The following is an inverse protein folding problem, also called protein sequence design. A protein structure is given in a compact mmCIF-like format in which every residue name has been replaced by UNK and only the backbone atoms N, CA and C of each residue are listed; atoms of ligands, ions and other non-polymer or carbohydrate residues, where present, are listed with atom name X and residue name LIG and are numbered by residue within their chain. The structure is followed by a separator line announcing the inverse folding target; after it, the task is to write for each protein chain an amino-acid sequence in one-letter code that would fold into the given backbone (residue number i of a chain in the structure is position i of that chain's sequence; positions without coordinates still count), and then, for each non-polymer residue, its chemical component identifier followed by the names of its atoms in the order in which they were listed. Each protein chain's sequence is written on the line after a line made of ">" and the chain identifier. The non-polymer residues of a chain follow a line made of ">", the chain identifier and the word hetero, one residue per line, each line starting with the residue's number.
data_IF_028786311001
#
_entry.id   IF_028786311001
#
_cell.length_a   1.000
_cell.length_b   1.000
_cell.length_c   1.000
_cell.angle_alpha   90.00
_cell.angle_beta   90.00
_cell.angle_gamma   90.00
#
_symmetry.space_group_name_H-M   'P 1'
#
loop_
_entity.id
_entity.type
_entity.pdbx_description
1 polymer ?
#
# COMPACT_ATOMS: atom_id res chain seq x y z
N UNK A 1 -7.85 4.27 20.39
CA UNK A 1 -6.71 4.03 19.85
C UNK A 1 -5.71 5.17 19.23
N UNK A 2 -4.57 5.04 19.66
CA UNK A 2 -3.74 6.25 19.71
C UNK A 2 -2.81 5.96 17.66
N UNK A 3 -3.23 6.60 17.03
CA UNK A 3 -2.67 6.32 15.66
C UNK A 3 -1.28 7.64 14.65
N UNK A 4 -0.16 7.34 14.88
CA UNK A 4 0.65 7.95 14.50
C UNK A 4 1.01 8.06 13.23
N UNK A 5 1.54 8.80 12.58
CA UNK A 5 1.47 9.39 11.44
C UNK A 5 2.93 10.52 10.81
N UNK A 6 3.73 9.59 9.87
CA UNK A 6 5.07 9.95 9.49
C UNK A 6 5.11 11.91 8.98
N UNK A 7 5.22 12.13 7.92
CA UNK A 7 5.39 13.78 7.24
C UNK A 7 4.41 14.09 7.07
N UNK A 8 3.56 14.04 7.54
CA UNK A 8 2.58 15.18 7.74
C UNK A 8 2.52 16.51 8.59
N UNK A 9 3.48 16.37 9.93
CA UNK A 9 3.61 17.44 10.86
C UNK A 9 4.57 18.08 10.15
N UNK A 10 5.33 17.90 8.70
CA UNK A 10 7.06 18.67 8.72
C UNK A 10 6.39 19.82 7.38
N UNK A 11 4.64 19.30 7.00
CA UNK A 11 4.13 20.44 6.06
C UNK A 11 3.44 21.69 6.24
N UNK A 12 3.50 22.47 5.50
CA UNK A 12 2.91 23.79 5.58
C UNK A 12 1.15 23.79 5.96
N UNK A 13 1.03 24.94 6.61
CA UNK A 13 -0.30 24.56 7.78
C UNK A 13 -1.16 24.40 6.56
N UNK A 14 -1.12 24.72 5.62
CA UNK A 14 -2.37 24.74 4.28
C UNK A 14 -1.91 22.86 3.94
N UNK A 15 -1.05 22.79 3.56
CA UNK A 15 -1.09 21.12 2.69
C UNK A 15 -1.10 20.63 3.42
N UNK A 16 -0.58 20.51 5.05
CA UNK A 16 -1.21 19.52 6.54
C UNK A 16 -2.56 19.46 6.45
N UNK A 17 -2.98 20.81 7.27
CA UNK A 17 -4.64 20.67 6.93
C UNK A 17 -5.46 19.53 5.56
N UNK A 18 -5.10 20.08 4.46
CA UNK A 18 -5.52 19.00 3.75
C UNK A 18 -5.29 17.37 3.78
N UNK A 19 -4.21 16.99 3.94
CA UNK A 19 -3.53 16.37 4.17
C UNK A 19 -3.95 15.31 5.23
N UNK A 20 -4.26 15.96 6.50
CA UNK A 20 -5.39 15.40 7.63
C UNK A 20 -6.66 15.52 7.22
N UNK A 21 -7.42 16.18 6.03
CA UNK A 21 -8.75 15.77 6.55
C UNK A 21 -8.85 14.80 5.24
N UNK A 22 -8.04 14.73 4.48
CA UNK A 22 -8.04 13.11 3.30
C UNK A 22 -7.84 12.15 4.70
N UNK A 23 -6.65 12.13 5.37
CA UNK A 23 -6.80 11.20 6.10
C UNK A 23 -7.78 10.69 6.88
N UNK A 24 -8.54 11.70 7.51
CA UNK A 24 -9.61 11.49 8.07
C UNK A 24 -10.31 11.45 7.69
N UNK A 25 -10.91 11.40 6.27
CA UNK A 25 -12.00 10.87 5.40
C UNK A 25 -11.22 9.66 5.11
N UNK A 26 -10.20 9.03 4.85
CA UNK A 26 -9.83 7.51 5.10
C UNK A 26 -9.95 6.79 5.65
N UNK A 27 -9.54 7.05 6.93
CA UNK A 27 -10.34 6.52 8.04
C UNK A 27 -11.68 5.66 8.08
N UNK A 28 -12.62 7.06 8.15
CA UNK A 28 -13.75 7.12 8.50
C UNK A 28 -14.21 6.02 7.33
N UNK A 29 -13.48 5.96 5.98
CA UNK A 29 -14.83 5.37 5.10
C UNK A 29 -14.25 3.72 5.53
N UNK A 30 -12.72 3.58 5.88
CA UNK A 30 -11.96 2.05 6.59
C UNK A 30 -13.28 1.74 7.58
N UNK A 31 -13.27 2.44 8.85
CA UNK A 31 -13.76 1.80 9.33
C UNK A 31 -15.80 1.59 9.23
N UNK A 32 -16.03 2.72 8.32
CA UNK A 32 -17.63 2.02 8.35
C UNK A 32 -17.65 0.87 6.88
N UNK A 33 -16.82 0.78 5.80
CA UNK A 33 -16.57 0.00 5.54
C UNK A 33 -16.62 -1.85 6.04
N UNK A 34 -15.68 -1.81 7.02
CA UNK A 34 -15.29 -3.00 8.27
C UNK A 34 -16.58 -2.25 8.69
N UNK A 35 -17.79 -2.05 9.29
CA UNK A 35 -18.85 -2.10 10.39
C UNK A 35 -18.10 -2.05 11.78
N UNK A 36 -17.24 -1.23 11.75
CA UNK A 36 -16.46 -1.06 12.67
C UNK A 36 -16.87 0.61 13.24
N UNK A 37 -17.63 0.36 14.57
CA UNK A 37 -17.52 1.53 15.46
C UNK A 37 -16.14 2.10 16.09
N UNK A 38 -16.04 3.98 15.73
CA UNK A 38 -15.08 5.17 16.01
C UNK A 38 -15.65 6.66 15.61
N UNK A 39 -15.30 6.76 16.66
CA UNK A 39 -14.92 8.86 16.22
C UNK A 39 -13.69 9.01 16.74
N UNK A 40 -13.15 9.37 15.35
CA UNK A 40 -12.37 10.01 14.86
C UNK A 40 -11.71 11.41 15.02
N UNK A 41 -10.82 11.21 15.96
CA UNK A 41 -9.65 13.19 15.75
C UNK A 41 -9.13 12.96 15.27
N UNK A 42 -8.67 13.53 13.86
CA UNK A 42 -7.57 14.37 13.46
C UNK A 42 -6.83 15.69 14.19
N UNK A 43 -5.64 15.22 14.94
CA UNK A 43 -4.92 16.25 15.42
C UNK A 43 -4.11 16.59 15.17
N UNK A 44 -3.13 17.56 15.28
CA UNK A 44 -2.05 18.27 14.53
C UNK A 44 -0.96 17.06 14.51
N UNK A 45 -0.25 16.32 15.39
CA UNK A 45 0.67 15.77 15.99
C UNK A 45 0.20 13.90 15.56
N UNK A 46 -1.17 13.39 16.10
CA UNK A 46 -1.72 12.55 16.37
C UNK A 46 -3.40 11.98 15.48
N UNK A 47 -3.67 11.07 15.53
CA UNK A 47 -5.10 10.58 15.34
C UNK A 47 -5.23 9.96 16.37
N UNK A 48 -6.60 10.92 16.91
CA UNK A 48 -7.53 9.42 18.25
C UNK A 48 -8.12 8.44 17.75
N UNK A 49 -8.58 7.51 17.42
CA UNK A 49 -10.24 6.77 17.47
C UNK A 49 -10.54 6.33 19.11
N UNK A 50 -11.42 6.98 19.27
CA UNK A 50 -12.57 6.82 20.30
C UNK A 50 -13.34 5.83 19.84
N UNK A 51 -13.31 4.56 20.77
CA UNK A 51 -14.12 3.10 20.03
C UNK A 51 -14.04 2.31 21.19
N UNK A 52 -15.64 1.54 21.59
CA UNK A 52 -15.48 0.36 22.58
C UNK A 52 -14.48 -0.40 22.59
N UNK A 53 -14.28 -0.81 24.00
CA UNK A 53 -13.43 -1.65 24.37
C UNK A 53 -12.78 -3.31 23.77
N UNK A 54 -14.38 -4.17 23.41
CA UNK A 54 -14.04 -4.81 22.03
C UNK A 54 -13.60 -4.59 21.04
N UNK A 55 -14.18 -3.31 20.70
CA UNK A 55 -13.52 -3.34 19.30
C UNK A 55 -12.05 -2.50 19.30
N UNK A 56 -11.86 -2.16 20.25
CA UNK A 56 -10.36 -1.73 20.15
C UNK A 56 -9.16 -2.42 19.27
N UNK A 57 -9.52 -3.37 19.34
CA UNK A 57 -8.28 -4.09 18.77
C UNK A 57 -7.93 -3.99 17.10
N UNK A 58 -9.36 -4.04 16.64
CA UNK A 58 -10.04 -4.11 15.19
C UNK A 58 -9.88 -3.11 14.77
N UNK A 59 -10.21 -2.07 15.74
CA UNK A 59 -10.20 -0.52 15.22
C UNK A 59 -8.59 -0.06 15.40
N UNK A 60 -7.48 -0.41 16.36
CA UNK A 60 -6.34 -0.66 15.57
C UNK A 60 -5.83 -1.12 14.27
N UNK A 61 -5.91 -2.16 14.06
CA UNK A 61 -5.56 -2.89 13.12
C UNK A 61 -6.18 -1.90 11.47
N UNK A 62 -7.31 -1.98 11.81
CA UNK A 62 -8.05 -1.41 10.57
C UNK A 62 -6.98 0.39 10.47
N UNK A 63 -7.14 0.85 11.66
CA UNK A 63 -6.22 2.27 11.59
C UNK A 63 -5.07 1.82 10.42
N UNK A 64 -4.13 0.76 11.25
CA UNK A 64 -2.80 0.18 10.60
C UNK A 64 -2.80 0.04 9.03
N UNK A 65 -3.93 0.03 8.47
CA UNK A 65 -3.98 -0.52 7.00
C UNK A 65 -4.29 1.27 6.16
N UNK A 66 -4.35 2.33 6.77
CA UNK A 66 -4.64 3.41 6.34
C UNK A 66 -3.41 3.80 5.56
N UNK A 67 -3.18 4.38 4.37
CA UNK A 67 -2.22 5.23 3.65
C UNK A 67 -1.73 6.61 4.70
N UNK A 68 -0.56 6.50 4.71
CA UNK A 68 0.25 7.72 5.78
C UNK A 68 0.07 7.28 7.19
N UNK A 69 -0.46 6.35 7.64
CA UNK A 69 -0.06 6.04 8.89
C UNK A 69 1.38 4.99 9.40
N UNK A 70 2.22 5.50 10.31
CA UNK A 70 3.17 4.69 10.35
C UNK A 70 3.06 3.30 11.16
N UNK A 71 2.05 4.05 12.27
CA UNK A 71 1.59 2.50 13.69
C UNK A 71 0.41 3.19 14.28
N UNK A 72 -0.52 2.48 14.57
CA UNK A 72 -1.50 2.43 14.93
C UNK A 72 -1.34 1.39 16.49
N UNK A 73 -1.86 2.00 18.19
CA UNK A 73 -1.90 1.31 18.67
C UNK A 73 -3.25 1.09 19.96
N UNK A 74 -3.65 0.07 20.02
CA UNK A 74 -5.23 0.02 20.97
C UNK A 74 -4.46 0.55 22.31
N UNK A 75 -5.09 1.85 23.00
CA UNK A 75 -4.39 2.54 24.18
C UNK A 75 -5.59 2.39 24.92
N UNK A 76 -5.15 2.18 26.50
CA UNK A 76 -6.16 2.78 27.91
C UNK A 76 -5.50 4.51 27.67
N UNK A 77 -6.48 5.40 27.67
CA UNK A 77 -6.39 7.15 27.94
C UNK A 77 -6.22 7.31 29.63
N UNK A 78 -5.86 7.40 29.82
CA UNK A 78 -5.59 8.01 31.38
C UNK A 78 -5.04 9.35 31.94
N UNK A 79 -5.43 10.29 33.15
CA UNK A 79 -4.62 11.21 33.66
C UNK A 79 -3.12 11.06 33.48
N UNK A 80 -2.98 12.95 33.07
CA UNK A 80 -1.51 12.51 33.12
C UNK A 80 -0.57 12.39 34.20
N UNK A 81 -0.96 11.97 35.49
CA UNK A 81 -0.43 11.90 36.29
C UNK A 81 0.25 10.55 36.56
N UNK A 82 1.26 10.49 37.47
CA UNK A 82 2.36 9.37 38.21
C UNK A 82 1.43 8.79 38.51
N UNK A 83 0.53 8.84 39.32
CA UNK A 83 -0.35 7.78 40.00
C UNK A 83 -1.02 6.88 39.06
N UNK A 84 -1.83 7.57 38.21
CA UNK A 84 -2.45 6.33 37.14
C UNK A 84 -2.11 6.12 35.92
N UNK A 85 -0.71 6.40 36.01
CA UNK A 85 0.34 5.62 35.01
C UNK A 85 0.83 4.43 35.71
N UNK A 86 1.52 4.66 36.95
CA UNK A 86 1.86 3.93 37.51
C UNK A 86 0.73 2.62 37.83
N UNK A 87 -0.66 2.61 38.41
CA UNK A 87 -1.93 1.73 37.89
C UNK A 87 -2.05 1.29 37.21
N UNK A 88 -1.99 2.17 35.71
CA UNK A 88 -2.66 1.08 34.62
C UNK A 88 -1.23 0.22 34.16
N UNK A 89 -0.15 0.74 34.75
CA UNK A 89 1.18 -0.18 33.92
C UNK A 89 0.69 -1.74 34.87
N UNK A 90 0.13 -1.21 36.10
CA UNK A 90 0.16 -2.22 37.22
C UNK A 90 -1.00 -3.36 36.47
N UNK A 91 -1.96 -2.75 36.30
CA UNK A 91 -3.28 -3.45 35.90
C UNK A 91 -3.04 -4.36 34.81
N UNK A 92 -2.03 -3.86 33.61
CA UNK A 92 -1.32 -4.22 32.12
C UNK A 92 -0.92 -5.52 32.60
N UNK A 93 0.24 -5.12 33.61
CA UNK A 93 1.37 -6.40 34.26
C UNK A 93 0.66 -7.28 34.59
N UNK A 94 -0.64 -7.03 35.25
CA UNK A 94 -1.12 -8.39 36.00
C UNK A 94 -2.14 -9.27 35.30
N UNK A 95 -2.93 -8.47 33.83
CA UNK A 95 -3.58 -9.10 33.19
C UNK A 95 -2.91 -9.32 32.24
N UNK A 96 -1.47 -9.03 31.33
CA UNK A 96 -1.39 -9.76 30.54
C UNK A 96 0.31 -10.35 30.41
N UNK A 97 0.91 -9.70 31.59
CA UNK A 97 2.35 -10.07 31.52
C UNK A 97 2.88 -11.43 31.85
N UNK A 98 3.21 -12.65 31.05
CA UNK A 98 3.16 -13.69 31.74
C UNK A 98 4.79 -14.42 31.67
N UNK A 99 5.81 -13.36 31.48
CA UNK A 99 7.13 -13.96 31.68
C UNK A 99 8.29 -13.37 30.57
N UNK A 100 9.17 -13.38 30.99
CA UNK A 100 10.53 -13.08 30.31
C UNK A 100 11.01 -11.49 30.39
N UNK A 101 11.70 -11.05 29.51
CA UNK A 101 12.10 -9.20 29.88
C UNK A 101 11.12 -8.58 29.21
N UNK A 102 10.95 -7.49 29.82
CA UNK A 102 10.06 -6.36 29.55
C UNK A 102 10.64 -4.83 29.56
N UNK A 103 10.46 -3.63 28.85
CA UNK A 103 10.88 -1.88 28.79
C UNK A 103 9.53 -1.61 29.15
N UNK A 104 9.47 -0.24 29.90
CA UNK A 104 8.69 0.78 29.65
C UNK A 104 9.32 1.78 28.75
N UNK A 105 8.57 2.05 27.51
CA UNK A 105 9.46 3.03 26.74
C UNK A 105 8.35 4.16 27.17
N UNK A 106 9.09 5.17 27.37
CA UNK A 106 8.45 6.46 27.75
C UNK A 106 8.31 7.69 26.73
N UNK A 107 7.17 8.20 26.26
CA UNK A 107 7.40 9.58 25.78
C UNK A 107 6.84 10.40 26.12
N UNK A 108 7.16 12.12 26.37
CA UNK A 108 6.81 13.14 26.76
C UNK A 108 6.35 14.23 25.07
N UNK A 109 5.26 14.38 25.11
CA UNK A 109 5.72 15.61 24.00
C UNK A 109 5.63 16.62 24.32
N UNK A 110 5.66 17.43 25.79
CA UNK A 110 6.36 18.32 26.17
C UNK A 110 6.55 18.27 27.47
N UNK A 111 7.15 19.94 27.98
CA UNK A 111 7.85 19.76 29.72
C UNK A 111 6.75 20.20 30.32
N UNK A 112 5.27 20.04 30.95
CA UNK A 112 4.61 20.08 31.79
C UNK A 112 4.45 19.05 32.86
N UNK A 113 5.02 18.54 32.62
CA UNK A 113 4.53 17.69 34.09
C UNK A 113 6.06 17.62 34.99
N UNK A 114 5.85 16.96 36.21
CA UNK A 114 7.38 17.44 37.27
C UNK A 114 7.96 16.15 37.17
N UNK A 115 7.19 15.15 36.21
CA UNK A 115 8.69 14.05 35.73
C UNK A 115 9.38 13.88 34.59
N UNK A 116 10.34 13.68 34.02
CA UNK A 116 11.07 12.94 32.88
C UNK A 116 10.25 12.05 32.03
N UNK A 117 10.75 11.86 30.67
CA UNK A 117 10.53 10.14 30.17
C UNK A 117 11.43 9.22 30.82
N UNK A 118 12.50 9.67 31.16
CA UNK A 118 13.10 8.52 32.19
C UNK A 118 12.91 8.25 33.63
N UNK A 119 12.46 9.35 34.29
CA UNK A 119 11.43 9.09 35.22
C UNK A 119 9.80 7.92 35.09
N UNK A 120 9.04 8.05 34.45
CA UNK A 120 8.05 7.30 33.60
C UNK A 120 8.80 6.02 33.48
N UNK A 121 9.90 5.60 32.64
CA UNK A 121 10.59 4.83 32.72
C UNK A 121 10.80 4.40 33.93
N UNK A 122 11.35 4.39 34.55
CA UNK A 122 11.69 4.11 36.41
C UNK A 122 10.58 3.75 36.86
N UNK A 123 9.61 4.49 37.30
CA UNK A 123 8.48 4.55 38.01
C UNK A 123 7.74 3.05 37.55
N UNK A 124 7.62 3.35 36.10
CA UNK A 124 6.58 2.57 35.33
C UNK A 124 7.11 0.97 35.58
N UNK A 125 8.65 0.94 35.42
CA UNK A 125 8.84 -0.32 35.54
C UNK A 125 8.95 -1.03 36.99
N UNK A 126 9.21 -0.38 37.87
CA UNK A 126 8.80 -0.60 39.25
C UNK A 126 7.19 -0.95 39.08
N UNK A 127 6.04 -0.69 38.98
CA UNK A 127 4.90 -0.89 38.98
C UNK A 127 4.70 -2.29 38.02
N UNK A 128 5.20 -2.28 37.09
CA UNK A 128 5.58 -3.57 35.93
C UNK A 128 5.68 -4.11 37.23
N UNK A 129 7.17 -4.49 37.54
CA UNK A 129 7.96 -5.42 38.08
C UNK A 129 6.75 -6.04 39.37
N UNK A 130 6.19 -4.98 40.47
CA UNK A 130 5.61 -5.43 41.45
C UNK A 130 4.25 -5.93 41.55
N UNK A 131 3.83 -5.67 39.98
CA UNK A 131 2.30 -6.58 39.57
C UNK A 131 2.49 -7.44 38.94
N UNK A 132 3.59 -7.68 38.60
CA UNK A 132 3.91 -9.23 38.02
C UNK A 132 3.24 -10.16 38.18
N UNK A 133 2.82 -11.38 38.11
CA UNK A 133 1.76 -12.22 38.59
C UNK A 133 2.74 -13.50 39.32
N UNK A 134 2.30 -14.04 40.40
CA UNK A 134 3.43 -14.32 41.86
C UNK A 134 4.11 -15.37 40.94
N UNK A 135 4.29 -16.24 40.08
CA UNK A 135 4.96 -17.32 39.41
C UNK A 135 5.91 -16.53 37.94
N UNK A 136 6.05 -15.27 37.97
CA UNK A 136 7.07 -14.62 36.96
C UNK A 136 7.77 -13.86 37.88
N UNK A 137 9.02 -14.41 37.32
CA UNK A 137 10.20 -13.31 37.45
C UNK A 137 10.74 -12.06 36.50
N UNK A 138 10.18 -10.64 36.99
CA UNK A 138 10.67 -9.88 36.05
C UNK A 138 11.65 -9.73 36.22
N UNK A 139 12.31 -9.39 34.73
CA UNK A 139 13.54 -9.16 34.29
C UNK A 139 13.16 -7.99 33.29
N UNK A 140 14.21 -6.76 33.57
CA UNK A 140 14.39 -5.53 32.48
C UNK A 140 15.30 -5.89 31.05
N UNK A 141 14.99 -5.91 30.34
CA UNK A 141 15.81 -5.37 28.83
C UNK A 141 15.52 -4.42 27.97
N UNK A 142 16.11 -3.33 27.89
CA UNK A 142 15.96 -2.34 27.59
C UNK A 142 16.39 -2.02 26.25
N UNK A 143 17.19 -3.39 25.89
CA UNK A 143 17.69 -2.86 24.41
C UNK A 143 16.71 -4.03 23.61
N UNK A 144 16.41 -5.41 24.03
CA UNK A 144 15.60 -6.16 23.13
C UNK A 144 14.49 -7.04 23.81
N UNK A 145 13.38 -6.25 24.67
CA UNK A 145 12.51 -6.54 25.50
C UNK A 145 11.58 -7.55 25.05
N UNK A 146 11.61 -8.99 25.67
CA UNK A 146 10.03 -9.34 25.09
C UNK A 146 8.80 -8.69 24.88
N UNK A 147 8.79 -7.74 25.88
CA UNK A 147 7.16 -7.08 26.46
C UNK A 147 7.80 -5.50 26.46
N UNK A 148 7.32 -4.52 25.82
CA UNK A 148 7.39 -3.53 25.73
C UNK A 148 5.40 -2.61 26.09
N UNK A 149 5.84 -2.11 27.39
CA UNK A 149 4.90 -1.26 27.84
C UNK A 149 5.64 0.11 27.22
N UNK A 150 4.72 0.82 26.50
CA UNK A 150 4.20 2.21 26.07
C UNK A 150 3.79 2.90 26.56
N UNK A 151 4.52 4.19 26.80
CA UNK A 151 3.64 5.25 27.63
C UNK A 151 4.11 6.60 26.96
N UNK A 152 3.13 7.26 25.89
CA UNK A 152 2.74 8.68 25.84
C UNK A 152 2.22 9.83 26.33
N UNK A 153 2.93 10.66 27.19
CA UNK A 153 2.41 11.28 28.34
C UNK A 153 2.25 13.02 27.47
N UNK A 154 0.73 13.69 27.41
CA UNK A 154 0.90 14.53 26.78
C UNK A 154 0.11 15.62 28.03
N UNK A 155 0.48 16.74 27.64
CA UNK A 155 -0.45 17.57 28.68
C UNK A 155 -1.44 17.86 29.39
N UNK A 156 -2.63 16.64 28.68
CA UNK A 156 -3.76 16.72 28.90
C UNK A 156 -4.36 15.07 29.72
N UNK A 157 -3.34 14.19 28.54
CA UNK A 157 -3.33 12.72 28.28
C UNK A 157 -2.83 12.20 28.70
N UNK A 158 -2.34 10.61 29.24
CA UNK A 158 -1.47 9.86 29.16
C UNK A 158 -1.99 8.56 28.19
N UNK A 159 -1.50 7.78 27.50
CA UNK A 159 -1.47 6.96 26.75
C UNK A 159 -0.77 5.42 26.83
N UNK A 160 -1.29 4.18 27.99
CA UNK A 160 -0.50 3.04 27.83
C UNK A 160 -1.08 2.12 26.82
N UNK A 161 -0.40 1.68 26.24
CA UNK A 161 -0.47 0.26 25.16
C UNK A 161 0.64 -1.06 25.15
N UNK A 162 0.37 -2.10 25.04
CA UNK A 162 1.25 -2.98 24.86
C UNK A 162 1.28 -3.76 23.39
N UNK A 163 0.35 -3.25 22.65
CA UNK A 163 0.63 -3.73 20.91
C UNK A 163 0.73 -2.75 20.28
N UNK A 164 1.11 -2.52 19.18
CA UNK A 164 1.88 -1.59 18.03
C UNK A 164 1.35 -2.32 16.80
N UNK A 165 0.54 -2.27 15.85
CA UNK A 165 0.48 -2.35 14.64
C UNK A 165 1.41 -1.73 13.67
N UNK A 166 2.30 -1.69 12.90
CA UNK A 166 2.74 -0.73 11.93
C UNK A 166 1.82 -0.76 10.83
N UNK A 167 1.89 0.77 10.23
CA UNK A 167 1.37 0.74 9.20
C UNK A 167 2.27 1.38 7.93
N UNK A 168 1.29 0.99 6.91
CA UNK A 168 2.56 1.41 5.21
C UNK A 168 2.81 2.08 5.12
N UNK A 169 3.03 3.54 6.12
CA UNK A 169 3.61 4.72 6.16
C UNK A 169 3.11 5.39 4.85
N UNK A 170 4.04 6.66 4.36
CA UNK A 170 3.64 7.02 3.03
C UNK A 170 2.75 8.38 3.18
N UNK A 171 1.81 8.90 2.38
CA UNK A 171 1.00 9.89 2.44
C UNK A 171 -0.50 9.27 2.22
N UNK A 172 -1.65 9.86 2.64
CA UNK A 172 -3.00 9.80 2.71
C UNK A 172 -3.32 10.18 1.23
N UNK A 173 -3.69 8.70 0.69
CA UNK A 173 -5.00 8.47 -0.78
C UNK A 173 -5.86 9.89 -1.35
N UNK A 174 -5.07 9.92 -2.30
CA UNK A 174 -5.91 10.98 -3.06
C UNK A 174 -5.36 12.77 -2.76
N UNK A 175 -4.13 12.48 -2.06
CA UNK A 175 -2.89 13.47 -1.64
C UNK A 175 -2.40 14.33 -3.33
N UNK A 176 -1.63 12.91 -4.48
CA UNK A 176 -1.52 13.40 -5.26
C UNK A 176 -2.28 13.03 -6.92
N UNK A 177 -1.75 13.53 -7.54
CA UNK A 177 -2.52 13.30 -9.10
C UNK A 177 -2.72 12.15 -9.49
N UNK A 178 -3.65 11.13 -9.90
CA UNK A 178 -4.06 9.94 -10.30
C UNK A 178 -2.73 9.78 -11.53
N UNK A 179 -2.83 8.18 -11.24
CA UNK A 179 -2.17 7.56 -12.32
C UNK A 179 -2.61 6.09 -12.92
N UNK A 180 -2.37 6.04 -14.48
CA UNK A 180 -2.94 5.05 -14.95
C UNK A 180 -2.10 3.70 -14.40
N UNK A 181 -2.59 2.80 -13.72
CA UNK A 181 -2.24 1.40 -13.71
C UNK A 181 -1.94 0.28 -14.72
N UNK A 182 -1.25 -0.36 -15.41
CA UNK A 182 -1.17 -1.46 -16.12
C UNK A 182 -0.92 -2.52 -15.11
N UNK A 183 -2.45 -2.91 -15.05
CA UNK A 183 -2.80 -4.35 -14.18
C UNK A 183 -2.47 -5.65 -14.85
N UNK A 184 -1.89 -6.31 -14.52
CA UNK A 184 -2.12 -7.95 -14.91
C UNK A 184 -2.41 -8.81 -13.86
N UNK A 185 -3.06 -9.76 -14.44
CA UNK A 185 -2.99 -11.17 -13.28
C UNK A 185 -1.60 -12.21 -12.72
N UNK A 186 -0.75 -10.75 -12.95
CA UNK A 186 1.06 -11.19 -12.74
C UNK A 186 1.00 -10.69 -11.21
N UNK A 187 2.28 -11.07 -10.74
CA UNK A 187 3.21 -10.89 -8.90
C UNK A 187 3.13 -9.33 -9.41
N UNK A 188 3.74 -8.69 -9.98
CA UNK A 188 4.55 -7.30 -10.14
C UNK A 188 3.74 -6.28 -10.01
N UNK A 189 2.31 -6.24 -10.83
CA UNK A 189 1.70 -5.00 -11.43
C UNK A 189 -0.05 -4.43 -10.42
N UNK A 190 0.31 -5.89 -8.96
CA UNK A 190 -0.70 -4.97 -7.57
C UNK A 190 0.14 -4.42 -6.85
N UNK A 191 1.64 -4.94 -6.92
CA UNK A 191 2.68 -4.85 -5.68
C UNK A 191 3.29 -3.16 -6.23
N UNK A 192 3.10 -2.99 -7.85
CA UNK A 192 3.71 -1.47 -8.09
C UNK A 192 2.23 -0.56 -8.30
N UNK A 193 1.23 -0.86 -8.28
CA UNK A 193 0.03 -0.26 -8.22
C UNK A 193 -0.20 0.44 -6.71
N UNK A 194 -0.08 -1.05 -5.49
CA UNK A 194 0.23 -0.60 -4.34
C UNK A 194 1.05 0.26 -3.96
N UNK A 195 2.30 0.73 -4.28
CA UNK A 195 3.65 1.40 -3.82
C UNK A 195 3.12 2.80 -4.18
N UNK A 196 2.56 3.08 -5.28
CA UNK A 196 1.74 4.42 -5.59
C UNK A 196 0.88 4.91 -4.99
N UNK A 197 -0.13 4.06 -4.75
CA UNK A 197 -1.18 4.40 -3.73
C UNK A 197 -0.72 4.49 -2.49
N UNK A 198 -0.20 4.01 -1.63
CA UNK A 198 0.79 4.28 -0.36
C UNK A 198 1.11 5.69 -0.51
N UNK A 199 1.64 6.18 -1.84
CA UNK A 199 2.43 7.52 -2.13
C UNK A 199 1.38 8.89 -2.18
N UNK A 200 -0.18 8.09 -1.98
CA UNK A 200 -0.65 8.90 -1.87
C UNK A 200 -1.47 9.26 -3.42
N UNK A 201 -1.05 8.58 -4.55
CA UNK A 201 -1.75 8.73 -5.94
C UNK A 201 -3.05 7.38 -6.16
N UNK A 202 -4.44 8.38 -6.39
CA UNK A 202 -5.06 7.43 -6.55
C UNK A 202 -4.61 6.88 -8.62
N UNK A 203 -5.50 5.57 -8.49
CA UNK A 203 -4.79 5.06 -9.78
C UNK A 203 -5.94 4.66 -10.64
N UNK A 204 -5.71 4.55 -12.09
CA UNK A 204 -6.74 4.01 -12.71
C UNK A 204 -6.42 2.42 -13.53
N UNK A 205 -6.94 1.52 -12.65
CA UNK A 205 -6.44 0.41 -13.37
C UNK A 205 -6.78 -0.20 -14.86
N UNK A 206 -6.31 -0.50 -15.20
CA UNK A 206 -6.38 -0.60 -16.66
C UNK A 206 -5.83 -2.26 -17.24
N UNK A 207 -6.37 -3.24 -17.71
CA UNK A 207 -6.09 -4.23 -18.32
C UNK A 207 -6.16 -4.40 -19.52
N UNK A 208 -5.71 -5.20 -20.46
CA UNK A 208 -5.47 -5.08 -21.63
C UNK A 208 -5.64 -6.08 -22.27
N UNK A 209 -6.83 -6.84 -23.11
CA UNK A 209 -7.40 -8.16 -23.16
C UNK A 209 -6.98 -8.56 -23.90
N UNK A 210 -6.10 -9.51 -24.06
CA UNK A 210 -5.27 -9.79 -25.19
C UNK A 210 -5.64 -10.80 -26.46
N UNK A 211 -7.12 -11.29 -26.36
CA UNK A 211 -7.50 -12.08 -26.88
C UNK A 211 -7.52 -13.26 -26.84
N UNK A 212 -6.95 -14.13 -27.85
CA UNK A 212 -6.15 -15.55 -27.76
C UNK A 212 -5.33 -15.48 -27.73
N UNK A 213 -4.72 -14.66 -26.96
CA UNK A 213 -3.04 -14.69 -26.49
C UNK A 213 -2.95 -14.67 -24.73
N UNK A 214 -4.46 -13.92 -24.37
CA UNK A 214 -5.18 -13.80 -22.64
C UNK A 214 -5.38 -15.13 -22.55
N UNK A 215 -6.76 -15.19 -22.00
CA UNK A 215 -7.68 -15.69 -21.60
C UNK A 215 -8.62 -15.41 -20.47
N UNK A 216 -9.68 -15.65 -20.35
CA UNK A 216 -10.44 -15.28 -19.10
C UNK A 216 -9.94 -15.57 -17.96
N UNK A 217 -8.63 -16.54 -17.85
CA UNK A 217 -8.77 -16.79 -16.00
C UNK A 217 -7.61 -15.68 -16.21
N UNK A 218 -7.28 -14.48 -16.98
CA UNK A 218 -5.91 -13.63 -17.00
C UNK A 218 -7.14 -12.18 -16.22
N UNK A 219 -8.04 -12.11 -17.11
CA UNK A 219 -9.40 -10.83 -16.45
C UNK A 219 -9.63 -11.26 -15.49
N UNK A 220 -10.23 -12.66 -14.91
CA UNK A 220 -10.79 -12.81 -13.50
C UNK A 220 -9.74 -12.17 -12.37
N UNK A 221 -8.42 -12.36 -12.81
CA UNK A 221 -7.26 -12.69 -11.59
C UNK A 221 -6.85 -10.91 -11.96
N UNK A 222 -6.91 -10.28 -12.85
CA UNK A 222 -6.60 -8.77 -12.70
C UNK A 222 -8.01 -8.13 -12.30
N UNK A 223 -9.25 -8.51 -12.35
CA UNK A 223 -10.21 -8.07 -11.36
C UNK A 223 -10.54 -8.24 -10.02
N UNK A 224 -9.59 -9.38 -9.62
CA UNK A 224 -9.54 -9.96 -8.27
C UNK A 224 -8.41 -9.02 -7.73
N UNK A 225 -7.49 -9.11 -8.26
CA UNK A 225 -5.82 -7.94 -7.62
C UNK A 225 -6.94 -6.75 -7.53
N UNK A 226 -7.54 -5.82 -8.75
CA UNK A 226 -8.20 -4.70 -8.41
C UNK A 226 -8.94 -4.80 -6.94
N UNK A 227 -9.74 -5.69 -6.72
CA UNK A 227 -10.66 -5.91 -5.82
C UNK A 227 -9.76 -5.61 -4.65
N UNK A 228 -8.74 -6.54 -3.79
CA UNK A 228 -7.90 -6.47 -3.18
C UNK A 228 -7.12 -5.08 -3.08
N UNK A 229 -6.52 -4.24 -4.14
CA UNK A 229 -6.56 -2.89 -3.97
C UNK A 229 -7.14 -1.93 -3.27
N UNK A 230 -8.39 -1.98 -3.93
CA UNK A 230 -9.69 -1.30 -3.57
C UNK A 230 -9.74 -1.15 -1.97
N UNK A 231 -9.91 -2.79 -1.60
CA UNK A 231 -9.84 -2.74 -0.25
C UNK A 231 -9.22 -1.73 0.80
N UNK A 232 -8.11 -1.30 0.20
CA UNK A 232 -7.37 -0.01 0.83
C UNK A 232 -7.76 1.41 1.02
N UNK A 233 -8.60 1.36 -0.12
CA UNK A 233 -9.10 2.78 -0.17
C UNK A 233 -10.89 2.51 -0.98
N UNK A 234 -11.57 1.68 0.24
CA UNK A 234 -13.00 1.72 0.15
C UNK A 234 -14.06 2.94 -0.59
N UNK A 235 -13.80 3.90 0.43
CA UNK A 235 -14.32 5.49 -0.02
C UNK A 235 -14.55 5.91 -1.62
N UNK A 236 -13.61 5.06 -2.61
CA UNK A 236 -13.83 5.46 -3.45
C UNK A 236 -14.45 4.54 -4.71
N UNK A 237 -14.73 5.58 -5.82
CA UNK A 237 -15.70 4.87 -6.80
C UNK A 237 -14.53 3.74 -8.11
N UNK A 238 -14.29 2.76 -7.95
CA UNK A 238 -13.91 1.95 -8.29
C UNK A 238 -14.32 1.11 -9.27
N UNK A 239 -13.54 2.06 -10.74
CA UNK A 239 -13.51 1.04 -11.77
C UNK A 239 -12.20 0.43 -12.34
N UNK A 240 -12.44 -0.65 -13.32
CA UNK A 240 -11.44 -1.19 -13.71
C UNK A 240 -11.77 -1.41 -15.38
N UNK A 241 -10.76 -0.78 -15.89
CA UNK A 241 -11.01 -0.38 -17.51
C UNK A 241 -10.50 -1.76 -18.61
N UNK A 242 -11.24 -1.96 -19.09
CA UNK A 242 -10.56 -3.42 -19.87
C UNK A 242 -10.61 -2.71 -21.67
N UNK A 243 -9.88 -3.30 -21.27
CA UNK A 243 -9.18 -2.46 -23.20
C UNK A 243 -9.11 -4.17 -23.94
N UNK A 244 -9.59 -3.34 -25.02
CA UNK A 244 -10.07 -5.11 -26.57
C UNK A 244 -8.77 -5.17 -27.03
N UNK A 245 -7.57 -5.17 -26.91
CA UNK A 245 -6.25 -5.42 -27.05
C UNK A 245 -6.29 -6.15 -28.20
N UNK A 246 -7.27 -7.51 -28.30
CA UNK A 246 -6.79 -8.53 -29.12
C UNK A 246 -6.34 -8.43 -30.61
N UNK A 247 -7.41 -7.85 -31.20
CA UNK A 247 -6.46 -7.68 -32.71
C UNK A 247 -5.23 -6.99 -33.30
N UNK A 248 -5.31 -6.04 -32.19
CA UNK A 248 -4.19 -5.06 -32.63
C UNK A 248 -2.95 -6.22 -32.08
N UNK A 249 -3.12 -6.82 -30.91
CA UNK A 249 -1.86 -7.67 -30.59
C UNK A 249 -1.65 -8.96 -31.23
N UNK A 250 -2.65 -9.38 -32.18
CA UNK A 250 -2.64 -10.20 -33.23
C UNK A 250 -1.42 -9.69 -34.08
N UNK A 251 -2.32 -8.63 -34.53
CA UNK A 251 -1.73 -7.48 -35.44
C UNK A 251 0.17 -6.92 -35.25
N UNK A 252 0.49 -7.52 -34.47
CA UNK A 252 1.84 -7.11 -33.68
C UNK A 252 2.32 -8.20 -33.98
N UNK A 253 1.96 -9.49 -33.37
CA UNK A 253 2.31 -10.42 -33.57
C UNK A 253 2.72 -11.32 -34.97
N UNK A 254 1.79 -10.65 -36.04
CA UNK A 254 1.79 -11.21 -37.24
C UNK A 254 2.99 -10.33 -38.17
N UNK A 255 3.79 -9.20 -37.56
CA UNK A 255 4.33 -8.08 -38.36
C UNK A 255 5.55 -8.73 -37.87
N UNK A 256 5.78 -9.02 -36.66
CA UNK A 256 6.97 -9.08 -35.73
C UNK A 256 7.41 -10.64 -35.40
N UNK A 257 8.32 -11.08 -35.70
CA UNK A 257 9.17 -12.63 -34.92
C UNK A 257 10.29 -11.58 -33.98
N UNK A 258 10.80 -10.46 -33.69
CA UNK A 258 12.04 -10.19 -33.47
C UNK A 258 11.89 -8.85 -33.25
N UNK A 259 11.49 -8.32 -31.60
CA UNK A 259 11.32 -7.06 -31.31
C UNK A 259 9.52 -6.99 -30.84
N UNK A 260 8.90 -7.86 -31.20
CA UNK A 260 7.50 -8.19 -30.64
C UNK A 260 7.01 -7.37 -29.45
N UNK A 261 8.01 -7.64 -28.39
CA UNK A 261 7.46 -7.53 -26.98
C UNK A 261 8.17 -6.34 -26.61
N UNK A 262 8.68 -5.61 -27.39
CA UNK A 262 8.94 -4.02 -27.57
C UNK A 262 8.33 -3.69 -28.34
N UNK A 263 7.59 -3.59 -29.52
CA UNK A 263 6.56 -3.23 -29.83
C UNK A 263 5.00 -3.24 -29.25
N UNK A 264 4.88 -4.36 -28.76
CA UNK A 264 3.91 -4.41 -27.66
C UNK A 264 3.92 -3.69 -26.16
N UNK A 265 5.16 -3.74 -25.98
CA UNK A 265 5.52 -2.69 -24.46
C UNK A 265 5.32 -1.02 -24.92
N UNK A 266 5.76 -0.36 -26.30
CA UNK A 266 4.91 0.21 -26.81
C UNK A 266 3.79 1.19 -26.86
N UNK A 267 3.00 0.14 -27.37
CA UNK A 267 1.40 0.12 -27.75
C UNK A 267 1.11 -0.19 -26.58
N UNK A 268 1.72 -0.96 -25.21
CA UNK A 268 0.61 -0.63 -24.21
C UNK A 268 0.43 0.74 -23.28
N UNK A 269 1.90 1.34 -23.29
CA UNK A 269 2.72 2.79 -22.36
C UNK A 269 1.54 3.76 -23.37
N UNK A 270 1.27 3.68 -24.83
CA UNK A 270 0.61 4.67 -25.93
C UNK A 270 -1.06 4.14 -25.20
N UNK A 271 -1.27 3.22 -24.98
CA UNK A 271 -2.79 2.79 -24.67
C UNK A 271 -3.00 3.72 -23.55
N UNK A 272 -2.27 3.49 -22.40
CA UNK A 272 -2.09 4.09 -21.49
C UNK A 272 -2.43 5.57 -20.93
N UNK A 273 -1.27 6.20 -22.13
CA UNK A 273 -1.22 7.99 -22.29
C UNK A 273 -2.88 8.55 -22.43
N UNK A 274 -3.66 7.53 -23.85
CA UNK A 274 -4.85 7.61 -24.14
C UNK A 274 -5.43 7.82 -22.81
N UNK A 275 -5.52 6.79 -22.15
CA UNK A 275 -6.59 6.98 -21.11
C UNK A 275 -5.76 7.69 -20.17
N UNK A 276 -4.52 8.16 -19.52
CA UNK A 276 -4.37 9.10 -19.13
C UNK A 276 -4.57 10.48 -19.14
N UNK A 277 -5.00 10.67 -20.63
CA UNK A 277 -5.58 11.80 -21.30
C UNK A 277 -7.23 12.12 -20.64
N UNK A 278 -8.13 11.23 -20.87
CA UNK A 278 -9.47 11.09 -20.41
C UNK A 278 -9.53 11.12 -19.27
N UNK A 279 -8.63 10.65 -17.82
CA UNK A 279 -9.24 10.43 -17.00
C UNK A 279 -7.97 11.45 -15.81
N UNK A 280 -7.21 12.69 -16.33
CA UNK A 280 -6.33 13.42 -16.10
C UNK A 280 -5.62 13.28 -15.24
N UNK A 281 -4.56 11.95 -15.84
CA UNK A 281 -3.84 11.28 -15.07
C UNK A 281 -2.09 11.82 -15.61
N UNK A 282 -1.69 11.82 -14.23
CA UNK A 282 -0.31 12.18 -14.64
C UNK A 282 0.71 11.36 -15.04
N UNK A 283 1.21 9.86 -15.48
CA UNK A 283 1.63 9.61 -15.66
C UNK A 283 1.66 7.93 -15.59
N UNK A 284 1.78 6.83 -15.67
CA UNK A 284 1.96 5.53 -16.38
C UNK A 284 2.99 5.07 -14.76
N UNK A 285 1.85 3.77 -14.52
CA UNK A 285 2.70 2.79 -13.49
C UNK A 285 2.62 1.39 -14.40
N UNK A 286 3.80 0.98 -14.59
CA UNK A 286 4.04 -0.63 -14.48
C UNK A 286 4.92 -1.33 -13.50
N UNK A 287 4.60 -2.86 -13.61
CA UNK A 287 4.94 -3.31 -12.48
C UNK A 287 6.52 -4.26 -13.07
N UNK A 288 7.14 -3.19 -13.93
CA UNK A 288 8.57 -3.71 -14.48
C UNK A 288 10.02 -3.82 -13.87
N UNK A 289 10.48 -4.77 -13.55
CA UNK A 289 11.69 -4.76 -12.78
C UNK A 289 12.90 -5.18 -13.82
N UNK A 290 14.19 -4.46 -14.07
CA UNK A 290 15.37 -4.87 -14.19
C UNK A 290 15.76 -6.03 -14.33
N UNK A 291 15.90 -6.64 -15.50
CA UNK A 291 16.77 -8.18 -15.79
C UNK A 291 15.45 -9.37 -15.13
N UNK A 292 14.22 -8.98 -14.79
CA UNK A 292 13.45 -10.01 -14.91
C UNK A 292 12.86 -10.85 -15.91
N UNK A 293 12.66 -10.11 -17.09
CA UNK A 293 12.44 -10.84 -18.42
C UNK A 293 13.29 -10.03 -19.11
N UNK A 294 13.89 -10.36 -20.59
CA UNK A 294 14.31 -10.16 -21.30
C UNK A 294 14.34 -9.22 -21.99
N UNK A 295 13.11 -8.58 -22.24
CA UNK A 295 12.40 -7.10 -22.40
C UNK A 295 12.95 -5.83 -21.69
N UNK A 296 13.39 -6.35 -20.48
CA UNK A 296 13.14 -5.50 -19.27
C UNK A 296 14.74 -5.26 -19.13
N UNK A 297 15.37 -4.83 -19.76
CA UNK A 297 16.30 -3.98 -19.94
C UNK A 297 16.84 -3.00 -20.07
N UNK A 298 17.61 -1.89 -19.34
CA UNK A 298 17.80 -1.14 -19.08
C UNK A 298 17.69 -0.11 -20.73
N UNK A 299 18.07 -0.63 -21.20
CA UNK A 299 18.14 -0.32 -22.95
C UNK A 299 16.97 -0.63 -23.30
N UNK A 300 16.02 -1.59 -23.74
CA UNK A 300 14.72 -1.75 -23.80
C UNK A 300 13.82 -0.83 -22.57
N UNK A 301 14.01 -0.53 -21.27
CA UNK A 301 12.77 0.47 -21.04
C UNK A 301 12.75 1.94 -21.72
N UNK A 302 13.72 2.01 -22.03
CA UNK A 302 13.95 3.68 -22.97
C UNK A 302 13.67 3.54 -24.48
N UNK A 303 13.47 2.04 -25.01
CA UNK A 303 12.69 2.24 -25.91
C UNK A 303 11.65 2.19 -25.65
N UNK A 304 10.74 1.53 -24.95
CA UNK A 304 9.29 1.48 -24.47
C UNK A 304 9.16 3.07 -23.62
N UNK A 305 9.51 3.89 -23.15
CA UNK A 305 9.78 5.34 -22.37
C UNK A 305 9.30 6.34 -23.91
N UNK A 306 10.14 5.59 -24.98
CA UNK A 306 9.74 6.96 -26.40
C UNK A 306 8.72 6.26 -27.26
N UNK A 307 7.52 5.70 -26.60
CA UNK A 307 6.30 5.52 -26.70
C UNK A 307 5.30 6.66 -26.05
N UNK A 308 5.46 7.18 -25.41
CA UNK A 308 4.87 8.22 -24.15
C UNK A 308 5.53 9.47 -24.25
N UNK A 309 4.66 10.66 -23.87
CA UNK A 309 4.95 11.81 -23.16
C UNK A 309 5.06 11.93 -21.64
N UNK A 310 3.88 11.24 -21.25
CA UNK A 310 4.11 11.21 -19.58
C UNK A 310 5.00 9.90 -18.74
N UNK A 311 5.30 10.71 -18.02
CA UNK A 311 6.11 9.99 -16.94
C UNK A 311 5.78 8.28 -16.62
N UNK A 312 6.57 7.82 -17.10
CA UNK A 312 6.56 5.79 -16.30
C UNK A 312 6.97 5.93 -15.13
N UNK A 313 6.09 5.30 -14.19
CA UNK A 313 6.47 5.30 -12.90
C UNK A 313 7.05 3.41 -12.82
N UNK A 314 7.86 3.18 -12.34
CA UNK A 314 8.67 1.69 -11.81
C UNK A 314 8.68 1.84 -10.67
N UNK A 315 7.84 1.54 -9.35
CA UNK A 315 8.13 1.42 -8.34
C UNK A 315 9.25 -0.29 -8.06
N UNK A 316 9.21 -0.50 -8.83
CA UNK A 316 9.71 -2.15 -8.25
C UNK A 316 10.95 -2.27 -9.43
N UNK A 317 11.26 -1.03 -10.35
CA UNK A 317 12.74 -1.21 -11.36
C UNK A 317 13.69 -1.86 -10.44
N UNK A 318 14.29 -1.95 -8.99
CA UNK A 318 15.53 -2.31 -8.63
C UNK A 318 15.14 -3.64 -7.38
N UNK A 319 14.12 -3.66 -7.27
CA UNK A 319 13.99 -4.64 -6.21
C UNK A 319 13.71 -6.04 -6.79
N UNK A 320 14.54 -6.90 -6.29
CA UNK A 320 14.37 -8.58 -6.30
C UNK A 320 12.90 -9.00 -6.36
N UNK A 321 13.17 -10.27 -6.86
CA UNK A 321 11.77 -11.29 -6.97
C UNK A 321 11.08 -11.52 -5.93
N UNK A 322 12.52 -12.14 -5.18
CA UNK A 322 12.00 -12.59 -3.72
C UNK A 322 11.51 -11.33 -2.32
N UNK A 323 11.62 -10.21 -2.57
CA UNK A 323 10.78 -8.60 -2.07
C UNK A 323 9.78 -9.04 -3.05
N UNK A 324 9.44 -8.62 -3.71
CA UNK A 324 8.20 -8.82 -4.74
C UNK A 324 6.99 -9.31 -4.27
N UNK A 325 8.02 -10.69 -4.09
CA UNK A 325 6.67 -11.85 -3.74
C UNK A 325 6.57 -12.09 -2.56
N UNK A 326 7.31 -11.12 -1.58
CA UNK A 326 6.61 -11.52 0.12
C UNK A 326 5.90 -10.27 -0.11
N UNK A 327 5.90 -8.96 -0.60
CA UNK A 327 4.81 -7.88 -0.92
C UNK A 327 3.47 -8.29 -1.30
N UNK A 328 3.85 -9.01 -2.45
CA UNK A 328 2.60 -9.49 -2.83
C UNK A 328 1.36 -10.85 -2.12
N UNK A 329 2.03 -11.27 -1.40
CA UNK A 329 1.91 -12.10 -0.18
C UNK A 329 0.99 -11.06 0.92
N UNK A 330 1.90 -10.14 1.48
CA UNK A 330 1.27 -9.37 2.34
C UNK A 330 -0.21 -8.69 1.66
N UNK A 331 0.14 -8.39 0.50
CA UNK A 331 -1.46 -7.65 0.11
C UNK A 331 -2.24 -9.23 -0.83
N UNK A 332 -1.92 -10.15 -0.02
CA UNK A 332 -2.81 -11.21 -0.74
C UNK A 332 -3.25 -11.41 -1.85
N UNK A 333 -2.39 -11.06 -3.38
CA UNK A 333 -2.37 -10.69 -4.15
C UNK A 333 -1.34 -12.39 -4.79
N UNK A 334 -0.74 -12.77 -4.32
CA UNK A 334 0.18 -14.11 -4.36
C UNK A 334 0.18 -15.11 -4.98
N UNK A 335 -1.40 -15.86 -4.43
CA UNK A 335 -2.26 -16.87 -4.65
C UNK A 335 -2.88 -16.35 -6.29
N UNK A 336 -3.11 -15.56 -6.70
CA UNK A 336 -3.73 -15.72 -8.01
C UNK A 336 -2.94 -15.49 -9.12
N UNK A 337 -2.10 -14.87 -8.81
CA UNK A 337 -0.69 -14.82 -9.57
C UNK A 337 0.40 -16.08 -10.45
N UNK A 338 0.12 -17.32 -9.58
CA UNK A 338 0.63 -18.21 -9.12
C UNK A 338 0.37 -19.89 -10.31
N UNK A 339 -1.16 -18.99 -10.70
CA UNK A 339 -1.81 -19.70 -11.43
C UNK A 339 -1.23 -19.65 -12.84
N UNK A 340 -0.77 -20.88 -13.51
CA UNK A 340 -0.64 -20.53 -15.23
C UNK A 340 -0.96 -20.09 -15.85
N UNK A 341 -0.59 -19.02 -16.42
CA UNK A 341 -0.96 -18.16 -17.27
C UNK A 341 -0.72 -18.41 -19.17
N UNK A 342 -2.13 -18.65 -20.19
CA UNK A 342 -1.33 -18.06 -20.91
C UNK A 342 -0.51 -16.87 -22.05
N UNK A 343 0.20 -16.01 -21.75
CA UNK A 343 1.09 -15.42 -21.68
C UNK A 343 2.20 -15.56 -22.38
N UNK A 344 2.41 -16.88 -22.17
CA UNK A 344 3.86 -17.55 -22.80
C UNK A 344 3.21 -17.47 -24.37
N UNK A 345 2.00 -17.38 -24.61
CA UNK A 345 1.96 -17.28 -26.49
C UNK A 345 2.46 -16.55 -27.02
N UNK A 346 2.31 -15.34 -26.35
CA UNK A 346 2.49 -13.70 -27.40
C UNK A 346 4.17 -13.78 -27.17
N UNK A 347 4.70 -14.49 -26.39
CA UNK A 347 6.32 -14.32 -26.61
C UNK A 347 6.95 -14.70 -27.78
N UNK A 348 8.21 -14.29 -28.42
CA UNK A 348 8.76 -14.78 -29.18
C UNK A 348 10.09 -15.58 -29.09
N UNK A 349 10.10 -16.90 -29.56
CA UNK A 349 11.25 -17.58 -29.41
C UNK A 349 12.23 -17.27 -29.13
N UNK A 350 13.09 -16.01 -29.36
CA UNK A 350 14.01 -15.47 -29.35
C UNK A 350 14.06 -14.14 -28.67
N UNK A 351 15.09 -14.10 -27.63
CA UNK A 351 14.99 -13.08 -26.19
C UNK A 351 15.65 -12.01 -26.99
N UNK A 352 15.17 -10.73 -27.10
CA UNK A 352 15.66 -9.28 -27.41
C UNK A 352 16.22 -8.56 -26.31
N UNK A 353 17.41 -8.46 -25.80
CA UNK A 353 18.26 -7.82 -24.33
C UNK A 353 18.46 -6.24 -24.72
N UNK A 354 18.94 -6.31 -26.54
CA UNK A 354 19.25 -5.00 -26.95
C UNK A 354 18.83 -4.37 -27.71
N UNK A 355 17.48 -4.26 -27.61
CA UNK A 355 16.70 -3.82 -28.68
C UNK A 355 17.53 -2.07 -29.00
N UNK A 356 17.13 -1.64 -30.57
CA UNK A 356 17.31 -0.38 -31.17
C UNK A 356 16.05 0.44 -31.34
N UNK A 357 16.24 1.89 -30.91
CA UNK A 357 14.48 2.52 -30.92
C UNK A 357 14.20 2.84 -32.67
N UNK A 358 15.75 3.20 -33.40
CA UNK A 358 14.95 3.00 -35.17
C UNK A 358 14.53 1.94 -35.81
N UNK A 359 15.73 0.81 -34.61
CA UNK A 359 15.23 -0.28 -35.82
C UNK A 359 13.81 -0.83 -35.26
N UNK A 360 13.27 -0.75 -34.10
CA UNK A 360 11.55 -0.98 -33.40
C UNK A 360 10.80 0.23 -34.47
N UNK A 361 10.92 0.94 -34.50
CA UNK A 361 10.07 2.25 -35.37
C UNK A 361 10.17 2.00 -37.02
N UNK A 362 11.13 1.12 -37.60
CA UNK A 362 11.18 0.50 -38.78
C UNK A 362 10.29 -0.74 -38.98
N UNK A 363 10.02 -1.34 -37.86
CA UNK A 363 9.34 -2.84 -38.22
C UNK A 363 8.11 -3.09 -37.26
N UNK A 364 8.03 -1.95 -36.32
CA UNK A 364 7.08 -2.28 -35.97
C UNK A 364 5.71 -1.32 -37.00
N UNK A 365 3.99 -2.06 -36.88
CA UNK A 365 3.22 -1.07 -37.80
C UNK A 365 2.77 0.10 -37.78
N UNK A 366 3.23 0.60 -39.07
CA UNK A 366 2.84 1.89 -38.85
C UNK A 366 1.40 2.51 -38.38
N UNK A 367 0.54 1.81 -38.09
CA UNK A 367 -1.19 2.11 -37.53
C UNK A 367 -1.22 1.97 -35.76
N UNK A 368 0.36 1.21 -35.16
CA UNK A 368 0.64 0.75 -33.57
C UNK A 368 -0.33 1.91 -33.22
N UNK A 369 0.23 2.97 -33.12
CA UNK A 369 -0.30 4.11 -32.21
C UNK A 369 -2.07 4.45 -32.22
N UNK A 370 -2.65 4.34 -33.64
CA UNK A 370 -3.37 4.48 -33.83
C UNK A 370 -5.02 3.35 -33.38
N UNK A 371 -4.24 2.24 -33.32
CA UNK A 371 -4.78 1.39 -32.43
C UNK A 371 -5.27 1.69 -31.33
N UNK A 372 -3.77 1.73 -30.31
CA UNK A 372 -3.84 2.34 -29.46
C UNK A 372 -5.16 3.09 -28.96
N UNK A 373 -4.91 4.34 -30.09
CA UNK A 373 -5.90 5.06 -29.52
C UNK A 373 -7.80 4.41 -30.07
N UNK A 374 -7.62 4.29 -30.90
CA UNK A 374 -9.07 3.11 -31.30
C UNK A 374 -9.44 1.85 -30.16
N UNK A 375 -8.60 1.51 -29.61
CA UNK A 375 -8.69 0.40 -28.53
C UNK A 375 -8.99 1.23 -27.12
N UNK A 376 -8.15 2.04 -26.66
CA UNK A 376 -8.52 2.96 -25.76
C UNK A 376 -10.12 3.68 -25.59
N UNK A 377 -10.38 4.19 -26.62
CA UNK A 377 -11.25 4.75 -26.98
C UNK A 377 -12.36 3.50 -26.68
N UNK A 378 -11.91 2.40 -26.81
CA UNK A 378 -13.19 1.23 -26.82
C UNK A 378 -13.05 0.37 -25.47
N UNK A 379 -12.55 1.48 -24.38
CA UNK A 379 -12.12 0.69 -23.39
C UNK A 379 -13.57 0.47 -22.64
N UNK A 380 -13.98 -0.94 -21.70
CA UNK A 380 -15.13 -1.33 -21.06
C UNK A 380 -14.72 -0.92 -19.84
N UNK A 381 -15.62 -0.20 -18.77
CA UNK A 381 -15.86 0.14 -17.35
C UNK A 381 -16.56 -1.04 -16.57
N UNK A 382 -15.90 -1.69 -15.90
CA UNK A 382 -16.43 -2.22 -15.10
C UNK A 382 -16.67 -1.75 -13.70
N UNK A 383 -17.33 -1.83 -12.37
CA UNK A 383 -17.33 -1.29 -11.21
C UNK A 383 -16.48 -2.38 -10.64
N UNK A 384 -16.18 -2.07 -9.54
CA UNK A 384 -15.17 -3.12 -8.90
C UNK A 384 -16.29 -2.74 -7.26
N UNK A 385 -16.24 -3.44 -6.28
CA UNK A 385 -16.41 -3.59 -4.90
C UNK A 385 -15.08 -4.07 -4.40
N UNK A 386 -14.93 -3.87 -3.35
CA UNK A 386 -13.38 -3.71 -2.41
C UNK A 386 -14.01 -5.43 -1.91
N UNK A 387 -12.70 -6.15 -1.67
CA UNK A 387 -12.65 -7.94 -1.20
C UNK A 387 -11.80 -7.31 0.22
N UNK A 388 -12.19 -8.31 0.87
CA UNK A 388 -11.47 -8.51 2.12
C UNK A 388 -10.27 -9.22 2.27
N UNK A 389 -9.30 -9.39 2.41
CA UNK A 389 -8.00 -10.31 1.90
C UNK A 389 -8.51 -11.21 2.78
N UNK A 390 -7.71 -12.52 2.68
CA UNK A 390 -8.23 -13.85 3.01
C UNK A 390 -8.06 -13.86 4.51
N UNK A 391 -7.05 -13.38 5.26
CA UNK A 391 -6.61 -13.39 6.55
C UNK A 391 -7.53 -12.57 7.59
N UNK A 392 -7.94 -11.83 7.01
CA UNK A 392 -9.19 -10.61 7.69
C UNK A 392 -9.73 -11.21 8.39
N UNK A 393 -10.63 -12.28 7.97
CA UNK A 393 -11.83 -13.00 8.54
C UNK A 393 -11.51 -13.81 9.75
N UNK A 394 -10.39 -13.29 10.38
CA UNK A 394 -10.27 -13.69 12.00
C UNK A 394 -9.51 -13.02 13.03
#
# INVERSE_FOLDING_TARGET
>A
VLVRYGDLSIKSDDVGRRMRDKLGGHFRSLLEHRNLPGEVDVGHARTIVETDPESVEAVARTAADVFGVVSASPTLAIEPTQESIEDALADASAAYYDGGTFAVDARRSRDVHPFTSEDVGRFGGDAVAAAAPAHVEPSVDLDDPDWTFEVEVRPDRAYVSLERFEGPGGLPYGTQAPLVALVSGGIDSPVAAYEVMRRGSPIVPVYLDLGDYGGPDHEARAVETVRKLAWHAPGEDWEFLRVPAGDSVAAIADALDRGRMLAFRRYMVSVAEEIASEHGAAGIVTGEAIGQKSSQTVRNLSITDAATELPVHRPLLTRDKDTISNMARELDTFSESTIPAGCNRFAPASAETGGSLDRIREKEPEDVFRWAEADAAAAERIAIEPAAPADWSN
#
